data_IF_425011556217
#
_entry.id   IF_425011556217
#
_cell.length_a   1.000
_cell.length_b   1.000
_cell.length_c   1.000
_cell.angle_alpha   90.00
_cell.angle_beta   90.00
_cell.angle_gamma   90.00
#
_symmetry.space_group_name_H-M   'P 1'
#
loop_
_entity.id
_entity.type
_entity.pdbx_description
1 polymer ?
#
# COMPACT_ATOMS: atom_id res chain seq x y z
N UNK A 1 16.90 -1.23 -5.26
CA UNK A 1 17.04 -1.41 -3.85
C UNK A 1 16.79 -1.99 -3.28
N UNK A 2 17.48 -3.18 -2.51
CA UNK A 2 16.27 -3.77 -1.17
C UNK A 2 17.31 -4.51 -0.16
N UNK A 3 16.32 -4.15 1.11
CA UNK A 3 17.22 -4.25 2.17
C UNK A 3 16.32 -5.34 3.40
N UNK A 4 17.13 -5.87 3.56
CA UNK A 4 16.85 -6.94 4.60
C UNK A 4 17.36 -6.40 6.52
N UNK A 5 16.80 -6.65 7.30
CA UNK A 5 17.07 -6.77 9.08
C UNK A 5 16.59 -7.52 9.75
N UNK A 6 17.66 -8.36 10.36
CA UNK A 6 16.52 -9.41 11.52
C UNK A 6 17.15 -8.61 12.57
N UNK A 7 16.08 -8.96 13.76
CA UNK A 7 15.79 -8.92 14.90
C UNK A 7 16.15 -9.60 15.79
N UNK A 8 16.22 -9.74 16.94
CA UNK A 8 17.03 -10.60 18.04
C UNK A 8 15.18 -11.84 17.93
N UNK A 9 14.27 -11.19 17.81
CA UNK A 9 12.57 -11.42 18.14
C UNK A 9 12.03 -12.74 17.27
N UNK A 10 13.28 -13.26 16.02
CA UNK A 10 12.62 -13.75 15.02
C UNK A 10 11.98 -13.05 13.88
N UNK A 11 11.77 -11.86 13.71
CA UNK A 11 11.14 -11.14 13.34
C UNK A 11 12.18 -11.06 12.23
N UNK A 12 11.92 -10.90 10.90
CA UNK A 12 12.79 -10.18 9.70
C UNK A 12 12.00 -9.13 8.89
N UNK A 13 12.58 -8.12 8.73
CA UNK A 13 12.35 -6.88 7.44
C UNK A 13 12.84 -6.42 6.85
N UNK A 14 12.19 -6.72 5.62
CA UNK A 14 12.21 -6.29 4.14
C UNK A 14 11.63 -4.83 4.07
N UNK A 15 12.18 -4.35 3.10
CA UNK A 15 12.84 -2.90 2.28
C UNK A 15 12.88 -2.89 1.29
N UNK A 16 12.00 -2.45 0.10
CA UNK A 16 12.16 -1.68 -1.28
C UNK A 16 11.89 -0.32 -1.57
N UNK A 17 12.47 0.16 -2.58
CA UNK A 17 11.66 1.30 -3.21
C UNK A 17 11.33 1.29 -4.47
N UNK A 18 11.20 0.57 -5.10
CA UNK A 18 10.71 0.39 -6.33
C UNK A 18 9.92 1.79 -6.71
N UNK A 19 10.77 2.49 -7.77
CA UNK A 19 9.56 3.99 -8.48
C UNK A 19 9.20 4.63 -7.31
N UNK A 20 9.92 4.91 -6.53
CA UNK A 20 9.60 5.94 -5.57
C UNK A 20 8.80 5.71 -4.34
N UNK A 21 8.23 4.36 -4.49
CA UNK A 21 7.18 3.88 -3.34
C UNK A 21 8.13 2.94 -2.47
N UNK A 22 8.06 3.50 -0.96
CA UNK A 22 9.06 2.39 -0.43
C UNK A 22 7.78 1.08 0.34
N UNK A 23 8.72 0.48 0.20
CA UNK A 23 7.68 -0.92 0.87
C UNK A 23 8.44 -1.94 2.14
N UNK A 24 7.51 -1.89 2.50
CA UNK A 24 7.66 -3.06 4.13
C UNK A 24 6.89 -4.02 4.07
N UNK A 25 7.97 -4.89 4.35
CA UNK A 25 7.53 -6.01 4.68
C UNK A 25 8.32 -6.70 6.01
N UNK A 26 7.00 -6.90 6.93
CA UNK A 26 7.73 -7.23 8.32
C UNK A 26 7.46 -8.87 8.06
N UNK A 27 7.97 -9.92 8.69
CA UNK A 27 7.91 -11.35 8.33
C UNK A 27 7.86 -12.05 9.51
N UNK A 28 7.46 -12.69 10.55
CA UNK A 28 7.81 -13.22 11.96
C UNK A 28 7.52 -15.10 11.33
N UNK A 29 8.70 -15.80 12.37
CA UNK A 29 8.74 -16.88 11.47
C UNK A 29 8.85 -17.58 13.57
N UNK A 30 8.04 -18.32 13.98
CA UNK A 30 7.76 -19.02 14.66
C UNK A 30 7.64 -20.60 14.65
N UNK A 31 7.25 -21.24 15.71
CA UNK A 31 7.29 -22.85 15.59
C UNK A 31 5.97 -23.05 14.65
N UNK A 32 6.01 -23.50 13.43
CA UNK A 32 4.16 -23.71 12.89
C UNK A 32 3.31 -22.43 12.46
N UNK A 33 3.86 -21.52 12.31
CA UNK A 33 3.53 -20.28 11.94
C UNK A 33 4.19 -19.23 11.65
N UNK A 34 4.08 -19.02 9.93
CA UNK A 34 4.51 -17.83 9.17
C UNK A 34 3.88 -16.64 8.81
N UNK A 35 3.61 -15.37 9.83
CA UNK A 35 2.88 -14.25 9.66
C UNK A 35 3.21 -13.40 9.03
N UNK A 36 2.97 -12.34 8.07
CA UNK A 36 3.22 -11.45 7.02
C UNK A 36 2.44 -10.19 6.89
N UNK A 37 3.37 -9.37 7.32
CA UNK A 37 2.01 -7.56 7.15
C UNK A 37 3.18 -6.95 6.32
N UNK A 38 2.34 -6.47 5.44
CA UNK A 38 3.24 -5.53 4.37
C UNK A 38 2.31 -4.24 4.25
N UNK A 39 3.52 -3.20 3.92
CA UNK A 39 2.84 -1.82 3.76
C UNK A 39 3.67 -1.31 2.98
N UNK A 40 2.80 0.33 1.79
CA UNK A 40 3.79 0.90 0.77
C UNK A 40 3.47 2.19 1.33
N UNK A 41 4.56 3.09 0.94
CA UNK A 41 4.35 4.10 1.43
C UNK A 41 4.92 5.50 0.12
N UNK A 42 4.51 6.36 -0.30
CA UNK A 42 5.25 7.35 -1.35
C UNK A 42 6.13 8.16 -0.20
N UNK A 43 7.72 7.79 -0.55
CA UNK A 43 8.43 8.42 -0.37
C UNK A 43 9.59 8.91 -1.06
N UNK A 44 8.68 9.02 -2.07
CA UNK A 44 10.13 8.96 -3.82
C UNK A 44 11.58 8.69 -3.69
N UNK A 45 12.51 8.25 -4.82
CA UNK A 45 13.45 7.64 -4.81
C UNK A 45 14.68 8.07 -3.57
N UNK A 46 15.05 6.69 -3.33
CA UNK A 46 15.90 7.34 -1.98
C UNK A 46 17.26 7.13 -2.70
N UNK A 47 17.67 8.86 -1.71
CA UNK A 47 19.06 9.72 -2.00
C UNK A 47 20.29 8.70 -1.06
N UNK A 48 20.32 8.21 -0.07
CA UNK A 48 20.93 7.44 0.51
C UNK A 48 20.02 6.11 0.96
N UNK A 49 21.35 5.35 1.61
CA UNK A 49 21.06 3.66 2.39
C UNK A 49 20.24 4.53 3.40
N UNK A 50 18.84 3.55 3.67
CA UNK A 50 18.00 3.94 4.72
C UNK A 50 18.89 3.27 6.14
N UNK A 51 18.54 4.17 7.27
CA UNK A 51 18.57 3.53 8.11
C UNK A 51 17.58 2.84 9.31
N UNK A 52 18.26 2.19 10.30
CA UNK A 52 17.12 0.99 11.18
C UNK A 52 18.02 1.63 12.40
N UNK A 53 16.61 1.74 13.61
CA UNK A 53 17.19 1.98 14.98
C UNK A 53 15.79 0.82 15.78
N UNK A 54 16.59 0.21 16.25
CA UNK A 54 15.81 -0.83 17.58
C UNK A 54 15.27 0.27 18.63
N UNK A 55 14.16 0.30 18.67
CA UNK A 55 13.26 0.38 19.78
C UNK A 55 12.76 -0.18 20.72
N UNK A 56 12.94 -0.02 22.44
CA UNK A 56 12.41 -1.06 23.23
C UNK A 56 10.84 -1.66 22.45
N UNK A 57 10.14 -0.94 21.62
CA UNK A 57 9.04 -1.90 21.46
C UNK A 57 8.68 -2.18 20.33
N UNK A 58 10.07 -1.83 19.17
CA UNK A 58 9.79 -2.40 17.86
C UNK A 58 11.25 -1.82 16.95
N UNK A 59 11.03 -1.18 15.96
CA UNK A 59 12.13 -1.16 14.90
C UNK A 59 11.59 0.89 14.68
N UNK A 60 12.41 1.55 14.04
CA UNK A 60 12.48 2.75 13.87
C UNK A 60 13.24 3.03 12.23
N UNK A 61 12.74 3.26 10.98
CA UNK A 61 13.58 3.06 10.18
C UNK A 61 13.65 4.65 9.21
N UNK A 62 14.45 5.44 9.27
CA UNK A 62 15.16 6.65 8.74
C UNK A 62 15.25 6.41 6.69
N UNK A 63 14.18 6.59 6.23
CA UNK A 63 14.21 6.89 4.55
C UNK A 63 14.96 8.43 4.53
N UNK A 64 15.77 8.44 3.94
CA UNK A 64 16.61 9.24 3.34
C UNK A 64 16.22 9.91 1.39
N UNK A 65 14.95 10.66 1.37
CA UNK A 65 14.95 10.41 -0.09
C UNK A 65 15.07 12.03 -0.62
N UNK A 66 15.05 12.33 -2.50
CA UNK A 66 15.52 13.47 -2.72
C UNK A 66 13.94 14.63 -2.32
N UNK A 67 13.01 13.92 -1.66
CA UNK A 67 12.20 15.24 -1.30
C UNK A 67 12.10 15.44 0.28
N UNK A 68 12.96 15.01 0.91
CA UNK A 68 13.09 14.88 2.45
C UNK A 68 13.43 13.47 3.13
N UNK A 69 13.43 13.77 4.19
CA UNK A 69 13.60 12.54 5.23
C UNK A 69 12.30 11.59 5.57
N UNK A 70 11.67 10.81 5.64
CA UNK A 70 10.82 9.89 6.44
C UNK A 70 11.23 9.15 7.05
N UNK A 71 10.57 9.13 7.98
CA UNK A 71 10.03 7.91 8.91
C UNK A 71 9.26 6.91 9.32
N UNK A 72 9.39 5.64 9.50
CA UNK A 72 8.83 4.30 9.25
C UNK A 72 8.89 4.09 10.38
N UNK A 73 7.58 3.65 11.30
CA UNK A 73 7.63 3.00 12.72
C UNK A 73 7.34 1.23 12.41
N UNK A 74 7.63 0.41 12.89
CA UNK A 74 7.50 -0.93 12.75
C UNK A 74 7.12 -1.41 14.17
N UNK A 75 6.15 -1.84 14.75
CA UNK A 75 5.60 -2.36 16.33
C UNK A 75 4.77 -3.21 16.61
N UNK A 76 5.50 -4.56 16.37
CA UNK A 76 4.76 -5.97 16.15
C UNK A 76 4.41 -6.11 14.77
N UNK A 77 3.46 -6.42 14.27
CA UNK A 77 2.95 -6.48 13.01
C UNK A 77 2.43 -4.92 12.46
N UNK A 78 2.44 -4.06 13.21
CA UNK A 78 2.08 -3.12 12.73
C UNK A 78 3.04 -2.03 12.12
N UNK A 79 2.53 -1.32 10.79
CA UNK A 79 3.57 -0.54 9.89
C UNK A 79 2.75 0.66 9.90
N UNK A 80 3.76 1.59 9.78
CA UNK A 80 3.05 3.20 10.21
C UNK A 80 4.45 4.24 9.71
N UNK A 81 3.74 5.43 8.82
CA UNK A 81 4.81 6.40 8.45
C UNK A 81 4.22 7.36 9.60
N UNK A 82 5.09 7.77 10.46
CA UNK A 82 5.23 8.92 11.83
C UNK A 82 5.85 10.26 11.24
N UNK A 83 5.18 11.10 11.33
CA UNK A 83 5.06 12.23 10.59
C UNK A 83 5.62 13.17 12.10
N UNK A 84 6.84 14.15 11.67
CA UNK A 84 8.05 14.17 12.55
C UNK A 84 9.27 13.55 12.70
N UNK A 85 10.40 14.46 13.00
CA UNK A 85 11.50 13.72 13.40
C UNK A 85 11.62 13.07 14.84
N UNK A 86 11.57 11.90 14.93
CA UNK A 86 11.97 11.45 16.35
C UNK A 86 12.79 11.73 17.00
N UNK A 87 13.66 11.44 18.05
CA UNK A 87 15.06 11.93 18.82
C UNK A 87 15.38 10.15 18.37
N UNK A 88 16.64 9.54 17.52
CA UNK A 88 17.04 8.80 17.54
C UNK A 88 18.31 8.45 18.46
N UNK A 89 19.15 9.48 19.18
CA UNK A 89 20.25 9.69 19.72
C UNK A 89 19.60 7.93 21.10
N UNK A 90 18.54 8.26 21.39
CA UNK A 90 18.46 7.32 22.19
C UNK A 90 18.18 5.81 21.97
N UNK A 91 18.61 5.72 20.37
CA UNK A 91 18.01 3.95 20.25
C UNK A 91 19.27 3.93 19.18
N UNK A 92 19.35 2.20 19.34
CA UNK A 92 20.42 1.36 18.81
C UNK A 92 20.30 1.23 17.25
N UNK A 93 21.43 1.94 16.34
CA UNK A 93 21.24 1.55 15.17
C UNK A 93 21.50 -0.10 14.66
N UNK A 94 20.55 -0.87 14.16
CA UNK A 94 20.49 -2.11 13.30
C UNK A 94 21.40 -2.03 12.31
N UNK A 95 22.25 -2.96 11.61
CA UNK A 95 22.70 -2.66 10.28
C UNK A 95 21.30 -3.24 8.93
N UNK A 96 21.24 -2.54 7.97
CA UNK A 96 20.55 -3.13 6.93
C UNK A 96 21.38 -3.85 6.21
N UNK A 97 21.52 -5.01 5.62
CA UNK A 97 22.05 -5.95 4.96
C UNK A 97 21.44 -5.68 3.51
N UNK A 98 22.02 -5.46 2.49
CA UNK A 98 21.24 -5.78 1.08
C UNK A 98 20.74 -7.47 1.26
N UNK A 99 19.37 -7.27 0.50
CA UNK A 99 18.55 -8.72 0.64
C UNK A 99 17.63 -8.39 -0.31
N UNK A 100 17.49 -9.95 -0.93
CA UNK A 100 16.07 -9.47 -1.53
C UNK A 100 14.84 -9.59 -1.28
N UNK A 101 14.03 -9.09 -1.41
CA UNK A 101 12.60 -9.12 -1.53
C UNK A 101 12.23 -10.95 -1.27
N UNK A 102 11.09 -11.25 -0.18
CA UNK A 102 11.10 -12.87 -0.23
C UNK A 102 9.66 -12.86 -1.26
N UNK A 103 10.36 -13.66 -2.33
CA UNK A 103 9.27 -14.14 -3.46
C UNK A 103 7.70 -14.70 -2.83
N UNK A 104 7.71 -14.96 -1.47
CA UNK A 104 6.66 -15.90 -0.98
C UNK A 104 5.30 -14.93 -1.36
N UNK A 105 5.45 -14.09 -1.60
CA UNK A 105 3.93 -13.21 -2.65
C UNK A 105 3.73 -12.94 -4.00
N UNK A 106 4.90 -13.78 -4.71
CA UNK A 106 4.65 -14.12 -6.26
C UNK A 106 4.72 -15.45 -6.38
N UNK A 107 5.42 -16.74 -5.23
CA UNK A 107 5.31 -17.60 -5.33
C UNK A 107 3.69 -18.55 -5.55
N UNK A 108 2.80 -17.82 -5.05
CA UNK A 108 1.13 -18.18 -5.37
C UNK A 108 0.86 -18.25 -7.09
N UNK A 109 1.91 -17.69 -8.11
CA UNK A 109 1.59 -17.86 -9.47
C UNK A 109 3.53 -18.26 -10.48
N UNK A 110 4.53 -18.45 -9.82
CA UNK A 110 5.37 -18.43 -10.06
C UNK A 110 5.41 -19.97 -9.83
N UNK A 111 4.85 -20.54 -8.98
CA UNK A 111 4.88 -21.95 -8.66
C UNK A 111 4.00 -22.94 -9.70
N UNK A 112 4.02 -22.00 -11.22
CA UNK A 112 3.37 -22.43 -12.06
C UNK A 112 4.04 -22.48 -13.45
N UNK A 113 5.25 -21.62 -13.33
CA UNK A 113 6.38 -21.58 -14.07
C UNK A 113 7.86 -21.79 -13.72
N UNK A 114 7.92 -22.48 -13.09
CA UNK A 114 8.99 -23.04 -12.59
C UNK A 114 8.87 -24.86 -12.61
N UNK A 115 8.33 -25.22 -13.87
CA UNK A 115 8.57 -27.10 -13.93
C UNK A 115 7.89 -27.52 -15.45
N UNK A 116 7.17 -26.82 -16.04
CA UNK A 116 6.71 -27.43 -17.20
C UNK A 116 8.38 -27.83 -18.29
N UNK A 117 8.88 -29.20 -18.72
CA UNK A 117 9.39 -28.78 -20.07
C UNK A 117 8.38 -28.61 -21.50
N UNK A 118 9.17 -27.61 -22.15
CA UNK A 118 8.53 -27.64 -23.29
C UNK A 118 8.10 -28.67 -23.87
N UNK A 119 6.74 -28.61 -24.28
CA UNK A 119 6.09 -30.27 -24.81
C UNK A 119 6.65 -29.71 -26.38
N UNK A 120 7.65 -30.51 -26.48
CA UNK A 120 7.69 -31.00 -27.77
C UNK A 120 6.62 -31.80 -28.66
N UNK A 121 6.09 -30.85 -29.54
CA UNK A 121 4.74 -31.32 -30.50
C UNK A 121 5.11 -33.01 -30.64
N UNK A 122 4.00 -33.36 -29.87
CA UNK A 122 3.91 -34.98 -30.11
C UNK A 122 3.54 -35.73 -31.57
N UNK A 123 4.09 -36.61 -31.86
CA UNK A 123 3.67 -36.76 -33.40
C UNK A 123 2.46 -37.05 -33.06
N UNK A 124 1.76 -37.42 -34.23
CA UNK A 124 0.39 -37.44 -34.25
C UNK A 124 -0.01 -39.02 -33.66
N UNK A 125 -0.47 -39.48 -32.88
CA UNK A 125 -0.97 -40.63 -32.31
C UNK A 125 -1.65 -41.27 -33.15
N UNK A 126 -1.52 -42.58 -33.94
CA UNK A 126 -2.68 -43.74 -34.35
C UNK A 126 -3.85 -43.62 -33.55
N UNK A 127 -4.36 -43.99 -34.35
CA UNK A 127 -5.86 -43.72 -33.84
C UNK A 127 -6.25 -44.76 -32.58
N UNK A 128 -6.23 -44.37 -31.62
CA UNK A 128 -6.64 -45.63 -30.43
C UNK A 128 -7.83 -46.60 -30.85
N UNK A 129 -7.45 -47.92 -30.48
CA UNK A 129 -9.10 -48.82 -30.50
C UNK A 129 -9.54 -48.71 -29.46
N UNK A 130 -11.26 -48.64 -29.82
CA UNK A 130 -12.02 -48.16 -28.94
C UNK A 130 -11.77 -49.19 -27.44
N UNK A 131 -11.85 -48.39 -26.36
CA UNK A 131 -12.06 -49.05 -24.72
C UNK A 131 -13.01 -49.68 -24.72
N UNK A 132 -13.40 -50.94 -24.37
CA UNK A 132 -14.64 -51.50 -23.45
C UNK A 132 -14.91 -50.75 -22.71
N UNK A 133 -16.20 -50.06 -22.89
CA UNK A 133 -16.85 -49.56 -21.64
C UNK A 133 -16.40 -49.78 -20.18
N UNK A 134 -15.77 -48.80 -19.05
CA UNK A 134 -15.62 -49.10 -18.06
C UNK A 134 -17.29 -49.21 -17.00
N UNK A 135 -17.59 -49.88 -15.95
CA UNK A 135 -18.26 -49.80 -15.75
C UNK A 135 -18.67 -48.55 -14.24
N UNK A 136 -19.98 -48.03 -14.29
CA UNK A 136 -19.79 -46.64 -13.79
C UNK A 136 -18.89 -46.72 -11.78
N UNK A 137 -18.36 -45.42 -11.73
CA UNK A 137 -17.68 -45.01 -10.41
C UNK A 137 -18.76 -44.78 -9.98
N UNK A 138 -19.95 -45.69 -8.89
CA UNK A 138 -20.39 -44.74 -8.24
C UNK A 138 -19.80 -43.93 -6.76
N UNK A 139 -19.61 -42.46 -7.37
CA UNK A 139 -19.16 -41.52 -6.30
C UNK A 139 -19.95 -41.31 -5.10
N UNK A 140 -20.44 -42.22 -4.37
CA UNK A 140 -21.03 -42.30 -2.95
C UNK A 140 -20.84 -41.11 -2.15
N UNK A 141 -21.74 -39.94 -2.24
CA UNK A 141 -22.11 -39.00 -1.19
C UNK A 141 -20.70 -37.92 -1.17
N UNK A 142 -20.57 -37.39 -2.84
CA UNK A 142 -19.77 -36.15 -2.27
C UNK A 142 -20.78 -35.14 -3.17
N UNK A 143 -21.67 -34.63 -2.17
CA UNK A 143 -22.25 -33.38 -2.68
C UNK A 143 -21.49 -32.55 -2.30
N UNK A 144 -20.88 -31.56 -3.91
CA UNK A 144 -20.51 -30.91 -3.81
C UNK A 144 -21.21 -30.07 -3.56
N UNK A 145 -21.36 -28.99 -2.41
CA UNK A 145 -21.51 -27.49 -1.63
C UNK A 145 -21.05 -26.68 -2.70
N UNK A 146 -21.36 -25.78 -3.46
CA UNK A 146 -20.69 -24.51 -4.75
C UNK A 146 -19.77 -23.84 -3.87
N UNK A 147 -18.59 -24.10 -4.15
CA UNK A 147 -17.72 -22.74 -3.60
C UNK A 147 -17.72 -21.15 -3.37
N UNK A 148 -18.78 -21.60 -2.15
CA UNK A 148 -18.80 -20.13 -1.91
C UNK A 148 -18.08 -19.22 -1.14
N UNK A 149 -17.34 -18.58 -2.10
CA UNK A 149 -16.21 -17.91 -1.71
C UNK A 149 -17.03 -16.56 -1.18
N UNK A 150 -17.66 -16.54 0.12
CA UNK A 150 -17.11 -15.21 1.06
C UNK A 150 -16.07 -14.55 0.87
N UNK A 151 -15.86 -13.79 0.20
CA UNK A 151 -14.88 -12.54 0.31
C UNK A 151 -14.96 -11.35 1.11
N UNK A 152 -15.32 -11.36 2.46
CA UNK A 152 -16.44 -10.11 3.10
C UNK A 152 -15.46 -8.76 2.30
N UNK A 153 -16.85 -7.88 2.23
CA UNK A 153 -16.23 -6.40 1.92
C UNK A 153 -15.33 -6.07 1.22
N UNK A 154 -15.51 -6.66 -0.08
CA UNK A 154 -13.73 -6.69 -0.79
C UNK A 154 -14.47 -5.33 -1.86
N UNK A 155 -15.68 -4.15 -1.71
CA UNK A 155 -15.78 -3.56 -3.04
C UNK A 155 -14.64 -3.46 -3.86
N UNK A 156 -14.31 -3.60 -5.34
CA UNK A 156 -13.53 -3.10 -5.60
C UNK A 156 -14.20 -2.44 -6.78
N UNK A 157 -14.29 -1.27 -7.13
CA UNK A 157 -14.59 0.13 -7.36
C UNK A 157 -13.41 0.59 -8.58
N UNK A 158 -13.46 -0.19 -9.37
CA UNK A 158 -12.45 0.03 -10.79
C UNK A 158 -13.75 0.78 -11.50
N UNK A 159 -13.42 1.95 -11.87
CA UNK A 159 -14.31 2.93 -13.26
C UNK A 159 -14.41 4.54 -12.69
N UNK A 160 -13.36 4.89 -12.75
CA UNK A 160 -13.17 6.50 -12.40
C UNK A 160 -12.41 6.88 -13.31
N UNK A 161 -12.24 7.63 -14.18
CA UNK A 161 -11.66 9.03 -15.16
C UNK A 161 -10.20 8.77 -14.40
N UNK A 162 -9.50 8.83 -15.54
CA UNK A 162 -8.50 9.95 -15.85
C UNK A 162 -9.25 10.72 -16.17
N UNK A 163 -9.41 11.83 -15.75
CA UNK A 163 -9.58 13.09 -15.97
C UNK A 163 -8.82 14.18 -16.24
N UNK A 164 -7.69 13.88 -17.50
CA UNK A 164 -6.57 14.88 -17.89
C UNK A 164 -7.62 16.38 -17.68
N UNK A 165 -7.30 17.46 -16.84
CA UNK A 165 -7.80 18.74 -16.87
C UNK A 165 -6.99 19.19 -17.25
N UNK A 166 -6.82 19.85 -18.95
CA UNK A 166 -6.39 20.30 -19.68
C UNK A 166 -6.54 21.73 -19.27
N UNK A 167 -5.59 22.60 -18.35
CA UNK A 167 -5.71 23.65 -18.31
C UNK A 167 -5.47 25.03 -19.41
N UNK A 168 -6.15 24.75 -20.34
CA UNK A 168 -5.90 25.93 -21.05
C UNK A 168 -5.30 26.98 -20.43
N UNK A 169 -3.86 27.69 -21.74
CA UNK A 169 -3.61 28.80 -21.76
C UNK A 169 -4.55 29.35 -22.35
N UNK A 170 -5.06 30.53 -21.60
CA UNK A 170 -5.56 31.95 -22.44
C UNK A 170 -4.98 33.05 -21.80
N UNK A 171 -3.39 33.42 -22.64
CA UNK A 171 -2.71 34.83 -22.33
C UNK A 171 -4.06 35.57 -22.97
N UNK A 172 -4.23 36.90 -21.62
CA UNK A 172 -4.58 38.16 -21.67
C UNK A 172 -3.63 39.10 -21.21
N UNK A 173 -2.79 39.51 -21.94
CA UNK A 173 -1.88 40.84 -21.50
C UNK A 173 -2.76 41.41 -21.14
N UNK A 174 -2.89 42.06 -20.35
CA UNK A 174 -3.02 43.99 -19.33
C UNK A 174 -1.60 44.25 -18.63
N UNK A 175 -1.70 45.59 -19.07
CA UNK A 175 -0.51 46.60 -18.42
C UNK A 175 -0.95 47.40 -18.03
N UNK A 176 -0.93 47.45 -16.46
CA UNK A 176 -0.47 48.39 -15.30
C UNK A 176 -1.20 49.56 -15.28
N UNK A 177 -1.55 50.61 -14.44
CA UNK A 177 -0.84 50.20 -13.06
C UNK A 177 -1.40 50.80 -11.36
N UNK A 178 -1.18 51.49 -10.56
CA UNK A 178 -1.66 51.35 -9.85
C UNK A 178 -2.52 52.67 -9.29
N UNK A 179 -3.23 52.88 -7.96
CA UNK A 179 -3.73 54.06 -7.01
C UNK A 179 -4.32 53.70 -6.19
N UNK A 180 -4.29 53.72 -4.74
CA UNK A 180 -4.64 54.36 -3.68
C UNK A 180 -5.94 52.90 -3.15
N UNK A 181 -5.44 53.35 -1.54
CA UNK A 181 -6.55 52.77 -0.49
C UNK A 181 -7.76 53.53 0.04
N UNK A 182 -9.13 53.32 -0.44
CA UNK A 182 -10.16 53.61 -0.04
C UNK A 182 -11.23 52.59 0.60
N UNK A 183 -11.31 52.49 2.09
CA UNK A 183 -12.32 51.90 2.40
C UNK A 183 -13.70 52.97 2.25
N UNK A 184 -14.92 51.90 2.18
CA UNK A 184 -16.21 51.78 3.02
C UNK A 184 -16.56 50.68 2.86
N UNK A 185 -17.06 50.43 3.66
CA UNK A 185 -18.25 50.17 4.90
C UNK A 185 -19.01 48.01 3.62
N UNK A 186 -19.13 47.47 4.55
CA UNK A 186 -19.67 46.37 5.01
C UNK A 186 -21.39 46.54 3.93
N UNK A 187 -21.69 45.71 2.99
CA UNK A 187 -22.96 44.94 2.64
C UNK A 187 -23.06 43.37 2.95
N UNK A 188 -23.82 43.08 3.97
CA UNK A 188 -24.02 41.46 4.71
C UNK A 188 -23.77 40.49 3.30
N UNK A 189 -23.33 39.84 3.46
CA UNK A 189 -23.28 38.39 2.29
C UNK A 189 -23.46 37.34 3.21
N UNK A 190 -24.23 36.47 2.97
CA UNK A 190 -24.89 35.91 4.05
C UNK A 190 -23.56 34.74 3.94
N UNK A 191 -22.79 34.32 5.31
CA UNK A 191 -22.02 33.84 5.52
C UNK A 191 -22.09 32.02 4.93
N UNK A 192 -20.94 32.12 3.54
CA UNK A 192 -20.79 30.95 3.14
C UNK A 192 -20.53 29.93 4.81
N UNK A 193 -21.46 28.84 4.80
CA UNK A 193 -20.56 28.05 5.96
C UNK A 193 -19.03 27.39 5.74
N UNK A 194 -18.56 27.63 6.57
CA UNK A 194 -17.03 27.64 6.70
C UNK A 194 -16.86 25.82 6.25
N UNK A 195 -16.56 25.39 5.11
CA UNK A 195 -16.48 23.75 5.09
C UNK A 195 -15.51 23.50 5.47
N UNK A 196 -16.03 22.52 6.49
CA UNK A 196 -15.12 21.84 7.22
C UNK A 196 -14.72 20.81 6.78
N UNK A 197 -13.07 20.27 7.35
CA UNK A 197 -12.42 18.88 6.39
C UNK A 197 -11.97 18.15 7.57
N UNK A 198 -12.28 17.03 6.81
CA UNK A 198 -11.73 15.99 8.15
C UNK A 198 -10.27 15.72 8.16
N UNK A 199 -9.67 16.37 9.73
CA UNK A 199 -8.64 15.67 10.09
C UNK A 199 -7.72 14.59 9.70
N UNK A 200 -8.36 13.47 9.68
CA UNK A 200 -7.95 12.26 9.37
C UNK A 200 -7.47 11.86 7.63
N UNK A 201 -8.23 12.44 7.04
CA UNK A 201 -8.73 11.99 5.53
C UNK A 201 -8.53 13.04 4.43
N UNK A 202 -8.47 14.27 5.43
CA UNK A 202 -9.17 15.65 4.36
C UNK A 202 -10.48 15.62 3.62
N UNK A 203 -11.09 14.78 3.15
CA UNK A 203 -12.22 14.64 2.57
C UNK A 203 -13.45 16.25 3.28
N UNK A 204 -13.81 16.90 2.33
CA UNK A 204 -14.95 17.68 2.71
C UNK A 204 -15.98 17.16 3.42
N UNK A 205 -16.72 18.19 4.85
CA UNK A 205 -17.35 17.41 5.83
C UNK A 205 -18.76 18.46 6.18
N UNK A 206 -19.96 18.60 6.66
CA UNK A 206 -20.45 19.42 6.73
C UNK A 206 -20.34 19.65 8.21
N UNK A 207 -20.72 20.85 8.67
CA UNK A 207 -20.60 21.35 10.03
C UNK A 207 -21.92 20.61 10.93
N UNK A 208 -22.48 19.81 10.51
CA UNK A 208 -23.63 18.82 11.39
C UNK A 208 -22.89 17.93 11.25
N UNK A 209 -22.10 16.98 10.64
CA UNK A 209 -21.14 15.57 10.59
C UNK A 209 -20.79 14.98 11.94
N UNK A 210 -20.96 14.51 12.85
CA UNK A 210 -19.94 13.80 13.61
C UNK A 210 -19.30 12.96 13.25
N UNK A 211 -19.40 12.26 12.05
CA UNK A 211 -18.56 11.19 11.55
C UNK A 211 -18.22 11.73 10.54
N UNK A 212 -17.12 11.14 9.61
CA UNK A 212 -16.73 11.56 8.33
C UNK A 212 -17.16 10.55 7.76
N UNK A 213 -17.84 10.90 6.44
CA UNK A 213 -18.37 9.75 5.87
C UNK A 213 -17.36 8.97 4.76
N UNK A 214 -16.58 9.33 4.59
CA UNK A 214 -15.26 9.02 3.90
C UNK A 214 -14.45 8.59 4.77
N UNK A 215 -13.70 7.98 5.81
CA UNK A 215 -13.45 7.67 6.50
C UNK A 215 -13.63 6.80 8.45
N UNK A 216 -14.94 7.00 8.29
CA UNK A 216 -15.76 6.75 9.70
C UNK A 216 -14.76 7.35 10.74
N UNK A 217 -14.10 8.05 10.80
CA UNK A 217 -13.43 9.00 11.74
C UNK A 217 -14.42 10.03 12.88
N UNK A 218 -14.87 9.52 13.98
CA UNK A 218 -15.41 11.00 14.45
C UNK A 218 -14.80 12.65 14.20
N UNK A 219 -15.74 13.30 13.80
CA UNK A 219 -15.10 14.86 13.96
C UNK A 219 -15.45 15.45 15.04
N UNK A 220 -14.26 15.78 16.09
CA UNK A 220 -14.10 16.76 16.78
C UNK A 220 -14.56 18.26 16.82
N UNK A 221 -15.71 18.19 17.35
CA UNK A 221 -16.80 18.88 17.06
C UNK A 221 -16.51 20.68 18.05
#
# INVERSE_FOLDING_TARGET
MAFVCRLNTGQTVYLDNPGGQTRLLVSFTGPGQQQQSGSSFQTGDWSAMPLAFSTGSGLLIQITAAQGESYLQVQGNSISLRVGTPSTAAYEQVALQDGAWPTSMMEGMDAMAGGMPPMQPMPPMPPMPPMPSMPSMNLGNMQMNPMQMRMGNMAMSMGGASSHSSVSVNSRVNLNPPATPATPATPATPAQPARKFCNQCGSAVEASDRFCSACGNPLQS
#
